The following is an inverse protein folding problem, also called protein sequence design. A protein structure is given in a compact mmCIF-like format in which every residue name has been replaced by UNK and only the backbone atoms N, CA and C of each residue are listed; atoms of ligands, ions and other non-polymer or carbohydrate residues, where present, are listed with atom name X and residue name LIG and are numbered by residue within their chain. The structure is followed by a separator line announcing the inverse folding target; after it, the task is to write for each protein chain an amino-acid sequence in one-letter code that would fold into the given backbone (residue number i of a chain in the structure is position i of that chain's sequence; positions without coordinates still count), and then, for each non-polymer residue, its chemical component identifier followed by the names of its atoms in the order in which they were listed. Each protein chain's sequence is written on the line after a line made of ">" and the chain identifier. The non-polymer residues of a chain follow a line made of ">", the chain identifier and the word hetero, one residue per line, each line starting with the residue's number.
data_IF_442138996831
#
_entry.id   IF_442138996831
#
_cell.length_a   1.000
_cell.length_b   1.000
_cell.length_c   1.000
_cell.angle_alpha   90.00
_cell.angle_beta   90.00
_cell.angle_gamma   90.00
#
_symmetry.space_group_name_H-M   'P 1'
#
loop_
_entity.id
_entity.type
_entity.pdbx_description
1 polymer ?
#
# COMPACT_ATOMS: atom_id res chain seq x y z
N UNK A 1 -31.97 -5.97 15.62
CA UNK A 1 -30.46 -6.85 15.26
C UNK A 1 -30.10 -5.98 13.83
N UNK A 2 -29.28 -5.22 13.69
CA UNK A 2 -28.51 -4.94 12.47
C UNK A 2 -28.15 -6.39 12.04
N UNK A 3 -28.22 -6.79 10.60
CA UNK A 3 -27.63 -8.14 10.40
C UNK A 3 -26.17 -7.09 9.97
N UNK A 4 -25.13 -8.00 10.28
CA UNK A 4 -23.63 -7.76 9.77
C UNK A 4 -23.07 -8.71 8.73
N UNK A 5 -22.40 -9.00 7.90
CA UNK A 5 -21.73 -9.89 7.00
C UNK A 5 -20.59 -10.27 7.34
N UNK A 6 -20.49 -10.37 8.98
CA UNK A 6 -19.20 -10.79 9.50
C UNK A 6 -19.36 -11.09 11.22
N UNK A 7 -18.44 -11.87 11.32
CA UNK A 7 -18.88 -12.87 12.91
C UNK A 7 -18.62 -11.37 14.00
N UNK A 8 -17.51 -11.52 14.10
CA UNK A 8 -16.81 -10.14 14.96
C UNK A 8 -16.32 -9.24 14.37
N UNK A 9 -15.63 -7.84 15.09
CA UNK A 9 -15.08 -6.90 14.87
C UNK A 9 -13.63 -7.13 14.63
N UNK A 10 -13.15 -8.08 15.64
CA UNK A 10 -11.74 -8.17 15.96
C UNK A 10 -11.66 -9.54 14.71
N UNK A 11 -11.94 -10.27 14.64
CA UNK A 11 -11.70 -11.31 13.54
C UNK A 11 -12.16 -10.85 11.98
N UNK A 12 -12.82 -10.03 11.63
CA UNK A 12 -13.14 -9.63 10.55
C UNK A 12 -12.60 -8.93 9.40
N UNK A 13 -11.52 -8.47 9.64
CA UNK A 13 -10.39 -8.08 9.00
C UNK A 13 -9.26 -9.57 8.48
N UNK A 14 -9.16 -10.55 9.26
CA UNK A 14 -8.37 -11.48 9.45
C UNK A 14 -9.11 -12.69 8.36
N UNK A 15 -10.60 -12.70 8.62
CA UNK A 15 -11.15 -13.79 7.87
C UNK A 15 -11.46 -13.11 6.58
N UNK A 16 -11.12 -11.41 6.34
CA UNK A 16 -11.48 -11.18 5.06
C UNK A 16 -10.31 -11.76 4.39
N UNK A 17 -9.36 -11.24 4.72
CA UNK A 17 -8.06 -11.87 3.88
C UNK A 17 -7.88 -13.36 3.44
N UNK A 18 -8.47 -14.21 4.61
CA UNK A 18 -8.88 -15.66 4.21
C UNK A 18 -9.22 -15.92 3.63
N UNK A 19 -10.96 -15.31 3.63
CA UNK A 19 -11.96 -15.12 2.23
C UNK A 19 -11.03 -15.22 0.62
N UNK A 20 -10.47 -14.14 0.64
CA UNK A 20 -9.14 -13.81 -0.62
C UNK A 20 -8.80 -14.62 -0.88
N UNK A 21 -7.50 -15.14 -0.09
CA UNK A 21 -7.03 -16.65 -0.47
C UNK A 21 -7.74 -17.59 -0.94
N UNK A 22 -8.69 -17.92 -0.32
CA UNK A 22 -9.55 -18.85 -0.51
C UNK A 22 -10.38 -19.14 -2.29
N UNK A 23 -10.62 -17.71 -2.55
CA UNK A 23 -11.14 -17.07 -3.22
C UNK A 23 -9.92 -17.61 -4.72
N UNK A 24 -8.99 -17.37 -4.80
CA UNK A 24 -8.04 -17.19 -5.74
C UNK A 24 -6.36 -18.03 -5.51
N UNK A 25 -6.80 -19.71 -4.99
CA UNK A 25 -6.04 -20.52 -4.56
C UNK A 25 -4.78 -20.15 -5.57
N UNK A 26 -3.79 -20.01 -4.82
CA UNK A 26 -2.16 -20.05 -5.37
C UNK A 26 -1.84 -18.81 -5.97
N UNK A 27 -2.56 -17.39 -5.80
CA UNK A 27 -2.42 -16.14 -5.91
C UNK A 27 -1.86 -15.65 -5.06
N UNK A 28 -2.12 -15.82 -3.90
CA UNK A 28 -1.35 -14.43 -2.78
C UNK A 28 -0.68 -15.81 -1.78
N UNK A 29 0.20 -15.45 -1.45
CA UNK A 29 0.76 -15.79 0.44
C UNK A 29 0.23 -14.43 1.05
N UNK A 30 -0.06 -14.84 2.34
CA UNK A 30 -0.29 -14.23 3.63
C UNK A 30 0.77 -14.06 4.81
N UNK A 31 1.09 -12.63 4.70
CA UNK A 31 2.12 -12.66 5.62
C UNK A 31 1.42 -12.52 7.11
N UNK A 32 1.51 -12.28 7.77
CA UNK A 32 0.98 -12.81 9.86
C UNK A 32 1.95 -12.64 10.53
N UNK A 33 1.91 -11.34 11.37
CA UNK A 33 2.90 -11.62 12.06
C UNK A 33 1.54 -10.46 13.55
N UNK A 34 2.43 -10.42 14.64
CA UNK A 34 1.75 -10.13 16.47
C UNK A 34 1.23 -8.34 16.06
N UNK A 35 1.36 -7.55 15.12
CA UNK A 35 1.07 -6.42 14.62
C UNK A 35 0.05 -6.48 13.56
N UNK A 36 -0.15 -7.21 12.85
CA UNK A 36 -1.14 -7.25 11.69
C UNK A 36 -0.65 -8.03 10.71
N UNK A 37 -1.42 -7.88 9.17
CA UNK A 37 -1.65 -9.14 8.13
C UNK A 37 -1.27 -7.67 6.79
N UNK A 38 -1.09 -8.72 5.58
CA UNK A 38 -0.43 -8.41 4.70
C UNK A 38 -0.89 -9.78 2.84
N UNK A 39 -1.02 -9.05 2.19
CA UNK A 39 -1.16 -10.33 0.60
C UNK A 39 0.06 -9.88 0.30
N UNK A 40 0.74 -10.76 -0.52
CA UNK A 40 1.40 -10.51 -1.67
C UNK A 40 1.15 -11.49 -2.72
N UNK A 41 1.81 -11.17 -4.07
CA UNK A 41 1.43 -12.33 -4.73
C UNK A 41 2.33 -12.83 -5.04
N UNK A 42 2.52 -14.21 -5.39
CA UNK A 42 3.30 -15.51 -5.58
C UNK A 42 4.00 -15.20 -6.61
N UNK A 43 3.67 -15.26 -8.00
CA UNK A 43 4.64 -15.01 -9.11
C UNK A 43 4.66 -13.30 -9.09
N UNK A 44 5.44 -12.89 -8.41
CA UNK A 44 6.27 -11.65 -8.55
C UNK A 44 7.39 -12.06 -9.62
N UNK A 45 7.06 -11.62 -10.79
CA UNK A 45 8.08 -11.63 -12.21
C UNK A 45 9.15 -10.92 -12.47
N UNK A 46 10.18 -10.48 -12.28
CA UNK A 46 11.14 -9.73 -12.37
C UNK A 46 12.16 -8.93 -11.59
N UNK A 47 13.48 -9.05 -11.91
CA UNK A 47 14.03 -7.83 -10.78
C UNK A 47 14.09 -6.69 -10.82
N UNK A 48 12.79 -5.77 -10.40
CA UNK A 48 12.87 -4.74 -10.37
C UNK A 48 12.39 -4.32 -8.85
N UNK A 49 11.87 -2.58 -8.76
CA UNK A 49 11.70 -2.50 -7.47
C UNK A 49 10.33 -3.04 -7.63
N UNK A 50 10.19 -3.20 -6.16
CA UNK A 50 8.64 -3.30 -5.89
C UNK A 50 7.52 -2.40 -5.26
N UNK A 51 6.85 -2.24 -5.47
CA UNK A 51 5.50 -1.69 -4.81
C UNK A 51 4.08 -2.21 -4.11
N UNK A 52 4.25 -1.35 -3.12
CA UNK A 52 3.32 -1.84 -1.75
C UNK A 52 2.28 -0.87 -1.92
N UNK A 53 1.46 -1.44 -1.96
CA UNK A 53 0.06 -0.13 -1.15
C UNK A 53 -0.60 -0.65 0.05
N UNK A 54 -0.48 0.28 0.74
CA UNK A 54 -1.00 0.64 2.50
C UNK A 54 -2.29 1.07 2.54
N UNK A 55 -2.79 1.09 3.63
CA UNK A 55 -3.75 1.81 4.52
C UNK A 55 -4.61 1.76 5.32
N UNK A 56 -5.65 1.82 5.78
CA UNK A 56 -6.90 1.54 7.08
C UNK A 56 -7.60 0.20 6.45
N UNK A 57 -7.62 -0.71 7.51
CA UNK A 57 -7.97 -2.05 7.61
C UNK A 57 -9.91 -1.98 6.81
N UNK A 58 -10.43 -0.90 7.18
CA UNK A 58 -11.97 -0.81 6.81
C UNK A 58 -11.51 -0.68 5.42
N UNK A 59 -11.08 -0.43 4.71
CA UNK A 59 -11.14 -0.65 3.21
C UNK A 59 -9.74 -1.97 2.45
N UNK A 60 -9.75 -2.87 3.51
CA UNK A 60 -8.80 -4.25 3.28
C UNK A 60 -9.10 -4.64 1.89
N UNK A 61 -10.53 -4.79 1.55
CA UNK A 61 -11.19 -5.13 -0.04
C UNK A 61 -10.59 -4.03 -0.81
N UNK A 62 -10.47 -3.44 -0.38
CA UNK A 62 -9.74 -2.16 -1.80
C UNK A 62 -8.38 -2.50 -2.32
N UNK A 63 -7.84 -2.78 -0.57
CA UNK A 63 -6.28 -2.90 -0.83
C UNK A 63 -5.74 -4.02 -1.81
N UNK A 64 -6.69 -5.24 -1.03
CA UNK A 64 -6.78 -6.54 -1.56
C UNK A 64 -6.40 -6.61 -3.30
N UNK A 65 -7.54 -5.39 -3.67
CA UNK A 65 -7.57 -5.50 -5.77
C UNK A 65 -6.67 -4.62 -5.88
N UNK A 66 -5.52 -3.89 -5.42
CA UNK A 66 -4.11 -3.67 -5.59
C UNK A 66 -2.85 -4.80 -6.01
N UNK A 67 -3.04 -5.78 -5.37
CA UNK A 67 -2.23 -6.66 -5.17
C UNK A 67 -2.01 -7.74 -6.45
N UNK A 68 -2.43 -6.89 -7.81
CA UNK A 68 -2.56 -7.57 -8.92
C UNK A 68 -1.25 -7.20 -9.84
N UNK A 69 -1.38 -8.13 -10.76
CA UNK A 69 -0.11 -8.01 -12.05
C UNK A 69 -0.83 -6.61 -12.78
N UNK A 70 0.61 -5.78 -13.11
CA UNK A 70 0.70 -4.52 -13.59
C UNK A 70 -0.26 -3.53 -12.45
N UNK A 71 -0.10 -3.88 -11.54
CA UNK A 71 -0.21 -2.91 -10.07
C UNK A 71 1.14 -2.98 -9.05
N UNK A 72 0.45 -3.60 -7.70
CA UNK A 72 1.17 -3.31 -7.13
C UNK A 72 2.02 -4.97 -6.38
N UNK A 73 2.77 -5.23 -5.92
CA UNK A 73 3.37 -6.44 -5.89
C UNK A 73 2.61 -7.30 -4.18
N UNK A 74 2.65 -6.13 -3.23
CA UNK A 74 2.13 -6.42 -1.89
C UNK A 74 0.90 -5.55 -1.49
N UNK A 75 0.02 -5.55 -0.74
CA UNK A 75 -0.86 -4.87 0.27
C UNK A 75 -0.66 -5.16 1.71
N UNK A 76 -0.93 -4.18 2.86
CA UNK A 76 -0.72 -4.35 3.71
C UNK A 76 -1.74 -3.30 4.76
N UNK A 77 -3.02 -3.93 5.54
CA UNK A 77 -3.41 -3.25 5.89
C UNK A 77 -3.48 -3.00 7.25
N UNK A 78 -4.33 -2.05 8.14
CA UNK A 78 -4.24 -1.35 9.50
C UNK A 78 -5.37 -2.18 9.84
N UNK A 79 -6.02 -2.12 11.64
CA UNK A 79 -6.92 -2.60 11.52
C UNK A 79 -8.61 -1.87 11.29
N UNK A 80 -9.54 -1.71 11.81
CA UNK A 80 -10.93 -0.80 11.54
C UNK A 80 -10.19 0.72 11.51
N UNK A 81 -10.25 1.54 10.95
CA UNK A 81 -10.25 3.01 11.10
C UNK A 81 -8.64 3.43 12.18
N UNK A 82 -7.61 2.61 11.73
CA UNK A 82 -6.07 2.90 12.10
C UNK A 82 -5.36 2.43 10.57
N UNK A 83 -4.44 3.30 10.59
CA UNK A 83 -3.05 2.90 9.92
C UNK A 83 -2.27 1.42 9.58
N UNK A 84 -1.93 0.68 8.76
CA UNK A 84 -1.21 0.00 9.53
C UNK A 84 0.13 0.17 10.47
N UNK A 85 0.71 -0.84 11.06
CA UNK A 85 1.82 -1.06 11.67
C UNK A 85 3.04 -0.67 10.79
N UNK A 86 4.20 0.24 11.11
CA UNK A 86 4.94 -0.06 10.28
C UNK A 86 6.33 -1.42 10.54
N UNK A 87 5.84 -2.36 11.55
CA UNK A 87 6.65 -3.26 11.78
C UNK A 87 5.89 -4.30 10.11
N UNK A 88 4.86 -4.12 10.42
CA UNK A 88 3.86 -5.05 9.16
C UNK A 88 4.34 -4.63 7.51
N UNK A 89 4.47 -3.20 7.52
CA UNK A 89 5.05 -2.68 6.24
C UNK A 89 6.59 -3.22 5.81
N UNK A 90 7.29 -3.03 7.33
CA UNK A 90 8.79 -3.63 7.41
C UNK A 90 8.85 -4.90 6.72
N UNK A 91 8.35 -5.77 7.37
CA UNK A 91 8.30 -7.30 7.49
C UNK A 91 7.68 -7.46 5.88
N UNK A 92 6.51 -6.95 5.62
CA UNK A 92 6.40 -7.04 3.95
C UNK A 92 7.51 -6.28 2.86
N UNK A 93 7.73 -5.63 3.51
CA UNK A 93 8.85 -5.06 1.75
C UNK A 93 10.21 -6.16 2.20
N UNK A 94 10.47 -6.59 3.30
CA UNK A 94 11.87 -7.70 3.60
C UNK A 94 11.13 -8.89 3.03
N UNK A 95 9.94 -9.44 3.19
CA UNK A 95 9.64 -10.72 2.44
C UNK A 95 9.39 -10.34 0.60
N UNK A 96 9.32 -9.22 0.25
CA UNK A 96 9.34 -9.54 -1.43
C UNK A 96 10.41 -8.94 -2.09
N UNK A 97 11.53 -8.31 -0.95
CA UNK A 97 12.70 -7.31 -1.96
C UNK A 97 13.46 -8.47 -2.68
N UNK A 98 14.10 -7.35 -3.60
CA UNK A 98 14.65 -8.70 -4.58
C UNK A 98 16.34 -7.69 -4.87
N UNK A 99 16.13 -6.86 -4.16
CA UNK A 99 17.90 -5.73 -3.98
C UNK A 99 17.73 -4.96 -5.22
N UNK A 100 16.24 -4.19 -5.44
CA UNK A 100 15.97 -3.07 -6.17
C UNK A 100 15.34 -1.85 -5.52
N UNK A 101 14.97 -2.47 -4.44
CA UNK A 101 14.39 -1.00 -3.44
C UNK A 101 12.98 -1.53 -3.85
N UNK A 102 12.08 -0.61 -2.35
CA UNK A 102 11.03 -0.86 -2.05
C UNK A 102 10.01 0.89 -2.33
N UNK A 103 9.36 0.85 -3.29
CA UNK A 103 7.95 2.11 -3.21
C UNK A 103 6.82 1.66 -2.55
N UNK A 104 6.56 2.13 -1.33
CA UNK A 104 5.46 2.52 -0.56
C UNK A 104 4.85 3.32 -1.64
N UNK A 105 3.60 3.49 -1.22
CA UNK A 105 2.04 3.79 -1.79
C UNK A 105 0.88 4.04 -0.84
N UNK A 106 0.98 5.22 -0.27
CA UNK A 106 -0.15 5.02 0.25
C UNK A 106 -0.64 6.46 0.29
N UNK A 107 -2.35 6.75 1.14
CA UNK A 107 -3.02 7.99 1.07
C UNK A 107 -2.55 8.91 2.23
N UNK A 108 -2.61 10.13 1.79
CA UNK A 108 -1.77 11.30 3.10
C UNK A 108 -3.14 11.20 4.11
N UNK A 109 -2.84 10.28 4.62
CA UNK A 109 -3.21 10.31 6.34
C UNK A 109 -2.45 10.66 7.09
N UNK A 110 -2.24 11.03 8.56
CA UNK A 110 -1.23 11.14 9.11
C UNK A 110 -0.25 9.59 10.08
N UNK A 111 -1.18 9.41 10.23
CA UNK A 111 -1.30 7.53 10.72
C UNK A 111 0.22 6.93 9.47
N UNK A 112 -0.92 7.44 8.47
CA UNK A 112 -0.23 5.97 7.07
C UNK A 112 1.28 7.24 7.46
N UNK A 113 1.49 8.25 6.94
CA UNK A 113 2.49 9.13 6.60
C UNK A 113 3.62 8.29 7.72
N UNK A 114 3.08 8.62 9.27
CA UNK A 114 4.22 8.43 9.62
C UNK A 114 4.77 6.95 10.60
N UNK A 115 3.73 6.17 9.66
CA UNK A 115 4.14 4.28 10.24
C UNK A 115 4.92 4.09 8.85
N UNK A 116 4.60 4.85 7.48
CA UNK A 116 5.17 4.35 6.52
C UNK A 116 7.13 4.84 6.58
N UNK A 117 6.74 6.04 6.84
CA UNK A 117 8.17 6.51 7.15
C UNK A 117 9.23 6.03 7.94
N UNK A 118 8.98 5.52 9.51
CA UNK A 118 9.26 4.54 10.10
C UNK A 118 9.79 3.33 9.46
N UNK A 119 8.53 2.51 8.52
CA UNK A 119 9.18 1.39 7.89
C UNK A 119 9.88 1.60 6.98
N UNK A 120 10.42 2.47 6.35
CA UNK A 120 11.33 3.49 5.42
C UNK A 120 12.83 3.16 6.52
N UNK A 121 12.75 4.07 7.59
CA UNK A 121 14.13 4.03 8.45
C UNK A 121 14.36 2.93 8.84
N UNK A 122 13.65 1.97 9.11
CA UNK A 122 13.55 0.41 9.67
C UNK A 122 14.42 -0.54 8.88
N UNK A 123 14.29 -0.37 7.13
CA UNK A 123 14.47 -0.91 5.80
C UNK A 123 15.73 -0.21 6.09
N UNK A 124 16.00 0.76 6.26
CA UNK A 124 17.63 1.71 5.80
C UNK A 124 18.81 0.73 6.86
N UNK A 125 18.23 0.56 7.84
CA UNK A 125 19.20 -0.18 8.72
C UNK A 125 19.51 -1.54 8.08
N UNK A 126 18.45 -2.53 7.45
CA UNK A 126 18.99 -3.36 6.82
C UNK A 126 19.33 -3.37 5.42
N UNK A 127 20.24 -2.16 5.24
CA UNK A 127 20.61 -1.36 4.14
C UNK A 127 19.33 -2.09 2.59
N UNK A 128 17.91 -1.52 2.85
CA UNK A 128 17.13 -2.29 1.87
C UNK A 128 16.42 -1.05 1.65
N UNK A 129 17.08 -0.10 0.35
CA UNK A 129 16.21 1.15 -0.17
C UNK A 129 15.03 1.12 -0.08
N UNK A 130 14.30 2.06 0.13
CA UNK A 130 12.90 2.52 0.54
C UNK A 130 12.50 3.61 0.37
N UNK A 131 11.37 3.58 -0.36
CA UNK A 131 10.99 5.41 -0.63
C UNK A 131 9.32 5.32 -0.61
N UNK A 132 8.81 6.47 0.17
CA UNK A 132 7.07 6.43 0.21
C UNK A 132 6.49 7.33 -1.35
N UNK A 133 5.36 7.48 -1.48
CA UNK A 133 4.68 8.43 -2.32
C UNK A 133 3.31 8.77 -1.14
N UNK A 134 3.09 9.44 -0.45
CA UNK A 134 1.35 9.51 0.27
C UNK A 134 0.83 10.25 -1.04
N UNK A 135 -0.25 10.20 -1.41
CA UNK A 135 -1.56 10.56 -2.65
C UNK A 135 -2.46 11.01 -1.39
N UNK A 136 -2.51 12.96 -2.33
CA UNK A 136 -3.52 13.58 -2.16
C UNK A 136 -3.90 14.42 -2.91
N UNK A 137 -4.49 13.67 -3.20
CA UNK A 137 -5.57 13.90 -4.17
C UNK A 137 -6.90 14.89 -4.31
N UNK A 138 -7.27 14.58 -3.23
CA UNK A 138 -9.10 14.55 -2.60
C UNK A 138 -8.97 16.63 -2.50
N UNK A 139 -9.50 17.19 -3.58
CA UNK A 139 -9.20 18.56 -3.63
C UNK A 139 -10.58 19.05 -2.52
N UNK A 140 -11.55 18.69 -1.91
CA UNK A 140 -12.48 19.04 -1.33
C UNK A 140 -11.73 18.60 0.56
N UNK A 141 -10.68 18.15 0.78
CA UNK A 141 -10.31 17.26 1.74
C UNK A 141 -9.41 18.65 3.20
N UNK A 142 -9.52 20.11 2.19
CA UNK A 142 -8.69 20.78 3.43
C UNK A 142 -9.32 22.01 2.68
N UNK A 143 -9.67 23.44 3.43
CA UNK A 143 -9.63 24.38 2.82
C UNK A 143 -8.41 25.17 2.11
N UNK A 144 -8.28 25.72 0.96
CA UNK A 144 -7.16 26.28 0.31
C UNK A 144 -6.57 25.68 -0.96
N UNK A 145 -5.45 26.07 -1.04
CA UNK A 145 -4.57 25.34 -2.31
C UNK A 145 -3.96 25.06 -1.97
N UNK A 146 -3.09 24.37 -0.47
CA UNK A 146 -2.30 23.68 -0.23
C UNK A 146 -2.17 22.32 0.23
N UNK A 147 -1.53 22.12 -1.35
CA UNK A 147 -1.47 20.35 -1.77
C UNK A 147 -1.19 19.46 -0.94
N UNK A 148 -0.66 19.68 -0.39
CA UNK A 148 0.27 19.20 1.17
C UNK A 148 -0.55 18.61 2.48
N UNK A 149 -1.47 19.69 2.23
CA UNK A 149 -3.01 19.04 3.47
C UNK A 149 -4.11 18.53 2.77
N UNK A 150 -4.06 17.61 2.05
CA UNK A 150 -5.27 17.29 0.82
C UNK A 150 -5.17 15.67 1.56
N UNK A 151 -5.85 15.10 1.97
CA UNK A 151 -5.73 13.46 1.94
C UNK A 151 -6.14 12.91 0.92
N UNK A 152 -5.37 11.90 1.09
CA UNK A 152 -5.92 10.75 -0.42
C UNK A 152 -6.98 10.16 -0.55
N UNK A 153 -7.56 10.10 -1.46
CA UNK A 153 -8.89 9.22 -1.77
C UNK A 153 -8.74 8.08 -3.11
N UNK A 154 -9.01 8.22 -4.09
CA UNK A 154 -8.95 7.73 -5.67
C UNK A 154 -7.77 7.88 -6.57
N UNK A 155 -6.93 8.66 -6.42
CA UNK A 155 -5.74 8.71 -6.70
C UNK A 155 -4.90 7.65 -6.94
N UNK A 156 -4.60 6.58 -5.99
CA UNK A 156 -3.53 6.02 -5.24
C UNK A 156 -3.47 4.97 -6.71
N UNK A 157 -5.17 5.03 -7.16
CA UNK A 157 -5.44 3.94 -8.49
C UNK A 157 -4.09 4.06 -9.24
N UNK A 158 -4.52 5.27 -9.68
CA UNK A 158 -3.57 6.26 -11.30
C UNK A 158 -2.00 6.22 -11.10
N UNK A 159 -1.64 6.48 -9.77
CA UNK A 159 -0.18 6.56 -9.37
C UNK A 159 0.90 5.20 -9.18
N UNK A 160 -0.44 4.20 -8.63
CA UNK A 160 0.01 2.73 -8.39
C UNK A 160 0.07 2.29 -9.78
N UNK A 161 -0.63 2.46 -11.01
CA UNK A 161 -1.08 1.90 -12.58
C UNK A 161 0.30 2.36 -13.25
N UNK A 162 0.86 3.65 -12.90
CA UNK A 162 1.81 4.41 -13.68
C UNK A 162 2.99 4.19 -13.07
N UNK A 163 3.50 4.04 -11.92
CA UNK A 163 4.61 2.92 -11.06
C UNK A 163 4.74 1.96 -11.56
N UNK A 164 3.69 0.70 -11.42
CA UNK A 164 3.80 -0.28 -11.61
C UNK A 164 4.32 -0.64 -13.66
N UNK A 165 3.32 -0.03 -14.02
CA UNK A 165 4.25 0.60 -15.89
C UNK A 165 5.71 0.71 -15.79
N UNK A 166 5.93 1.80 -15.23
CA UNK A 166 7.23 2.07 -15.39
C UNK A 166 8.25 1.36 -14.70
N UNK A 167 8.03 0.63 -13.88
CA UNK A 167 9.17 -0.69 -13.14
C UNK A 167 9.15 -1.60 -13.53
N UNK A 168 8.01 -1.75 -14.65
CA UNK A 168 8.33 -2.86 -15.64
C UNK A 168 9.01 -2.41 -16.77
N UNK A 169 9.06 -1.45 -16.89
CA UNK A 169 10.52 -0.98 -18.19
C UNK A 169 11.80 -0.44 -17.43
N UNK A 170 11.60 -1.06 -15.92
CA UNK A 170 13.21 -0.98 -15.45
C UNK A 170 13.27 0.80 -14.79
N UNK A 171 12.40 1.23 -14.52
CA UNK A 171 12.73 2.46 -13.54
C UNK A 171 13.31 1.88 -12.26
N UNK A 172 14.41 2.56 -11.89
CA UNK A 172 14.96 2.20 -10.66
C UNK A 172 14.34 3.48 -9.47
N UNK A 173 14.47 2.73 -8.11
CA UNK A 173 14.07 3.31 -7.17
C UNK A 173 13.72 5.14 -7.20
N UNK A 174 14.60 5.53 -7.72
CA UNK A 174 14.74 6.77 -7.44
C UNK A 174 13.93 7.37 -8.72
N UNK A 175 13.77 7.62 -9.87
CA UNK A 175 13.18 7.36 -11.01
C UNK A 175 11.31 6.84 -10.60
N UNK A 176 11.35 6.31 -10.23
CA UNK A 176 9.79 6.11 -9.54
C UNK A 176 9.25 6.78 -8.57
N UNK A 177 10.30 6.97 -7.17
CA UNK A 177 9.63 7.59 -6.42
C UNK A 177 9.34 9.61 -7.22
N UNK A 178 9.83 10.09 -8.19
CA UNK A 178 10.32 10.79 -9.04
C UNK A 178 8.72 10.67 -9.88
N UNK A 179 8.82 9.56 -10.13
CA UNK A 179 7.17 9.75 -11.31
C UNK A 179 6.11 9.52 -10.18
N UNK A 180 6.22 9.03 -9.34
CA UNK A 180 5.14 8.98 -8.08
C UNK A 180 4.59 10.22 -7.69
N UNK A 181 5.54 11.04 -7.40
CA UNK A 181 5.48 12.30 -6.65
C UNK A 181 4.88 13.00 -7.72
N UNK A 182 5.44 13.13 -9.13
CA UNK A 182 4.73 13.81 -10.62
C UNK A 182 3.44 13.59 -10.74
N UNK A 183 2.93 11.99 -10.91
CA UNK A 183 1.74 11.60 -10.83
C UNK A 183 0.73 12.23 -9.60
N UNK A 184 0.92 11.95 -8.51
CA UNK A 184 0.34 12.27 -7.35
C UNK A 184 0.12 14.01 -7.09
N UNK A 185 1.14 15.09 -7.87
CA UNK A 185 1.29 16.77 -8.01
C UNK A 185 -0.05 17.07 -9.25
N UNK A 186 -0.34 15.80 -10.09
CA UNK A 186 -1.86 16.25 -11.37
C UNK A 186 -2.67 15.56 -11.29
N UNK A 187 -2.80 14.08 -10.68
CA UNK A 187 -3.96 14.05 -9.95
C UNK A 187 -5.11 14.36 -9.35
N UNK A 188 -6.35 14.38 -8.99
CA UNK A 188 -7.43 15.00 -8.27
C UNK A 188 -8.73 14.38 -8.31
N UNK A 189 -9.38 14.26 -7.54
CA UNK A 189 -10.21 13.85 -7.02
C UNK A 189 -11.37 14.18 -5.93
N UNK A 190 -12.14 14.07 -5.45
CA UNK A 190 -13.36 14.92 -4.75
C UNK A 190 -14.09 13.64 -4.20
N UNK A 191 -14.43 13.88 -3.23
CA UNK A 191 -15.03 13.58 -1.88
C UNK A 191 -16.32 13.64 -1.79
#
# INVERSE_FOLDING_TARGET
>A
RLMRFWNSRETALNEALNGIKRACPGKYTRLETEYGYGLYRNNISSNRVRIIVDGGGGYGHMWSAFAEEGLADAMVHGNFDSAPNAYVLYEMAKNIDCGKGILFLTNHYMGDYLNNDMAVELLAHDNINAAMCCISDDILSCEGEIAENRGGLHGIGQVCKICAGAAREGYNLEQLSKLASKSNSRVRSVS
#
